data_IF_515660314265
#
_entry.id   IF_515660314265
#
_cell.length_a   1.000
_cell.length_b   1.000
_cell.length_c   1.000
_cell.angle_alpha   90.00
_cell.angle_beta   90.00
_cell.angle_gamma   90.00
#
_symmetry.space_group_name_H-M   'P 1'
#
loop_
_entity.id
_entity.type
_entity.pdbx_description
1 polymer ?
#
# COMPACT_ATOMS: atom_id res chain seq x y z
N UNK A 1 -14.11 28.80 -65.25
CA UNK A 1 -13.38 29.47 -64.57
C UNK A 1 -13.50 28.95 -63.03
N UNK A 2 -14.29 28.33 -63.06
CA UNK A 2 -14.47 27.85 -60.85
C UNK A 2 -14.37 26.63 -60.60
N UNK A 3 -14.04 25.58 -61.31
CA UNK A 3 -13.25 24.59 -61.21
C UNK A 3 -11.41 24.78 -60.70
N UNK A 4 -10.42 25.99 -61.64
CA UNK A 4 -9.55 26.13 -61.24
C UNK A 4 -9.20 26.38 -60.35
N UNK A 5 -9.66 27.43 -59.64
CA UNK A 5 -10.12 28.02 -58.37
C UNK A 5 -10.22 27.08 -56.56
N UNK A 6 -11.37 26.15 -57.19
CA UNK A 6 -11.32 25.32 -56.13
C UNK A 6 -10.01 24.09 -55.34
N UNK A 7 -9.31 23.65 -56.64
CA UNK A 7 -8.09 23.25 -56.47
C UNK A 7 -6.98 24.45 -55.53
N UNK A 8 -6.97 25.47 -56.51
CA UNK A 8 -6.21 26.43 -55.59
C UNK A 8 -6.29 26.50 -54.32
N UNK A 9 -7.89 27.09 -53.91
CA UNK A 9 -8.17 27.14 -52.54
C UNK A 9 -7.53 26.22 -51.84
N UNK A 10 -7.63 24.95 -52.12
CA UNK A 10 -7.44 23.82 -51.12
C UNK A 10 -6.06 23.56 -51.08
N UNK A 11 -4.80 23.97 -51.78
CA UNK A 11 -3.45 23.59 -51.78
C UNK A 11 -3.04 24.95 -51.17
N UNK A 12 -3.75 26.00 -50.90
CA UNK A 12 -3.48 27.09 -50.50
C UNK A 12 -4.05 26.71 -48.11
N UNK A 13 -4.71 26.49 -48.21
CA UNK A 13 -5.62 25.73 -47.82
C UNK A 13 -4.76 24.54 -46.41
N UNK A 14 -3.86 23.57 -47.41
CA UNK A 14 -2.88 22.97 -46.78
C UNK A 14 -2.04 23.99 -46.57
N UNK A 15 -1.44 24.37 -47.47
CA UNK A 15 0.17 25.29 -46.88
C UNK A 15 -0.08 25.76 -45.56
N UNK A 16 -1.30 26.89 -45.20
CA UNK A 16 -1.51 27.64 -44.43
C UNK A 16 -1.76 26.55 -43.29
N UNK A 17 -2.47 25.75 -43.38
CA UNK A 17 -2.86 24.83 -42.02
C UNK A 17 -1.60 24.09 -41.67
N UNK A 18 -1.00 23.62 -42.68
CA UNK A 18 0.51 23.13 -42.33
C UNK A 18 1.60 23.91 -41.88
N UNK A 19 1.46 24.91 -41.92
CA UNK A 19 2.47 26.22 -41.61
C UNK A 19 1.62 26.21 -40.08
N UNK A 20 0.63 26.51 -39.98
CA UNK A 20 0.29 26.37 -38.48
C UNK A 20 0.17 25.13 -37.70
N UNK A 21 -0.08 24.18 -37.90
CA UNK A 21 -0.06 22.89 -37.58
C UNK A 21 1.39 22.45 -37.63
N UNK A 22 2.58 22.96 -38.48
CA UNK A 22 3.84 22.95 -37.85
C UNK A 22 4.43 24.21 -36.90
N UNK A 23 4.18 25.04 -36.32
CA UNK A 23 4.10 26.00 -35.53
C UNK A 23 4.05 25.83 -34.29
N UNK A 24 2.84 25.23 -34.28
CA UNK A 24 2.20 24.96 -33.11
C UNK A 24 2.38 23.56 -32.50
N UNK A 25 2.74 22.70 -33.34
CA UNK A 25 3.55 21.17 -33.15
C UNK A 25 4.91 21.02 -32.56
N UNK A 26 5.48 22.27 -33.06
CA UNK A 26 7.10 22.10 -32.41
C UNK A 26 7.35 23.13 -31.68
N UNK A 27 6.08 23.71 -31.22
CA UNK A 27 6.25 24.44 -30.27
C UNK A 27 6.40 23.29 -28.66
N UNK A 28 5.47 22.33 -28.70
CA UNK A 28 5.30 21.12 -27.58
C UNK A 28 6.42 20.69 -27.06
N UNK A 29 7.40 21.30 -26.29
CA UNK A 29 8.82 21.09 -25.90
C UNK A 29 8.24 19.92 -24.81
N UNK A 30 8.49 18.79 -24.59
CA UNK A 30 8.49 17.83 -23.98
C UNK A 30 9.65 17.80 -22.99
N UNK A 31 10.62 19.02 -22.75
CA UNK A 31 11.54 18.97 -22.06
C UNK A 31 11.00 18.94 -20.25
N UNK A 32 9.90 20.20 -20.42
CA UNK A 32 9.52 20.48 -18.57
C UNK A 32 8.74 19.04 -18.37
N UNK A 33 8.25 18.54 -19.46
CA UNK A 33 7.64 16.99 -18.40
C UNK A 33 8.74 16.09 -18.26
N UNK A 34 9.57 15.49 -19.13
CA UNK A 34 10.95 15.18 -18.75
C UNK A 34 11.19 15.38 -17.97
N UNK A 35 11.42 16.63 -17.59
CA UNK A 35 12.00 17.08 -16.08
C UNK A 35 11.80 16.83 -14.76
N UNK A 36 10.27 16.75 -15.31
CA UNK A 36 9.07 16.77 -13.97
C UNK A 36 9.49 14.95 -13.60
N UNK A 37 8.90 13.82 -14.30
CA UNK A 37 9.05 12.96 -14.35
C UNK A 37 10.80 12.12 -14.05
N UNK A 38 11.87 12.77 -14.08
CA UNK A 38 13.12 12.54 -13.52
C UNK A 38 13.25 12.61 -12.51
N UNK A 39 12.69 13.96 -11.69
CA UNK A 39 12.21 15.00 -10.65
C UNK A 39 11.58 13.58 -10.01
N UNK A 40 10.49 13.49 -9.96
CA UNK A 40 9.60 12.60 -9.52
C UNK A 40 10.31 10.95 -9.15
N UNK A 41 11.04 10.73 -10.12
CA UNK A 41 11.81 9.12 -9.94
C UNK A 41 12.33 9.45 -9.11
N UNK A 42 13.40 10.62 -9.13
CA UNK A 42 14.56 10.84 -7.98
C UNK A 42 14.30 10.92 -6.58
N UNK A 43 12.97 11.92 -6.26
CA UNK A 43 12.14 11.78 -5.03
C UNK A 43 11.94 10.43 -4.57
N UNK A 44 11.46 9.89 -4.95
CA UNK A 44 11.12 8.56 -5.06
C UNK A 44 12.36 7.51 -4.82
N UNK A 45 13.66 7.34 -5.41
CA UNK A 45 14.60 6.54 -5.13
C UNK A 45 15.15 7.26 -3.51
N UNK A 46 14.76 8.70 -3.36
CA UNK A 46 15.77 8.93 -2.42
C UNK A 46 14.99 8.60 -1.18
N UNK A 47 13.70 8.58 -1.35
CA UNK A 47 12.48 8.68 -0.35
C UNK A 47 12.88 6.94 0.46
N UNK A 48 12.94 6.09 -0.82
CA UNK A 48 13.16 4.70 -0.74
C UNK A 48 14.94 4.56 -0.50
N UNK A 49 15.62 5.04 -0.33
CA UNK A 49 17.12 5.13 0.65
C UNK A 49 16.83 5.29 1.68
N UNK A 50 16.26 6.56 2.27
CA UNK A 50 15.92 7.25 3.69
C UNK A 50 15.22 6.28 4.44
N UNK A 51 13.76 5.31 4.02
CA UNK A 51 13.56 4.25 4.65
C UNK A 51 14.24 3.21 5.10
N UNK A 52 14.92 2.39 4.10
CA UNK A 52 15.86 1.92 4.14
C UNK A 52 16.82 1.87 5.03
N UNK A 53 17.25 2.99 5.32
CA UNK A 53 18.58 3.57 5.88
C UNK A 53 17.84 3.64 7.42
N UNK A 54 16.69 4.15 7.49
CA UNK A 54 15.94 4.31 8.83
C UNK A 54 15.64 2.65 9.14
N UNK A 55 15.30 1.58 8.57
CA UNK A 55 14.86 0.33 8.94
C UNK A 55 16.41 -0.47 9.07
N UNK A 56 17.50 -0.43 8.87
CA UNK A 56 18.62 -0.94 9.22
C UNK A 56 19.54 0.12 10.55
N UNK A 57 19.17 1.51 10.66
CA UNK A 57 19.27 2.06 12.13
C UNK A 57 18.32 1.19 12.87
N UNK A 58 17.33 1.05 12.75
CA UNK A 58 16.12 0.73 13.98
C UNK A 58 16.84 -0.99 13.97
N UNK A 59 16.88 -1.65 13.21
CA UNK A 59 17.59 -2.88 13.12
C UNK A 59 18.77 -3.05 14.60
N UNK A 60 19.60 -2.43 14.25
CA UNK A 60 20.81 -2.00 14.93
C UNK A 60 20.25 -1.52 16.29
N UNK A 61 19.41 -0.75 16.15
CA UNK A 61 19.12 -0.54 17.85
C UNK A 61 18.24 -1.67 18.52
N UNK A 62 17.43 -2.37 18.08
CA UNK A 62 16.25 -3.40 18.27
C UNK A 62 17.42 -4.70 18.97
N UNK A 63 18.36 -4.85 17.97
CA UNK A 63 19.48 -5.75 18.29
C UNK A 63 20.71 -5.31 19.75
N UNK A 64 20.99 -4.20 20.18
CA UNK A 64 20.95 -3.77 21.25
C UNK A 64 20.28 -3.53 21.80
N UNK A 65 19.25 -3.21 22.26
CA UNK A 65 18.00 -4.01 23.40
C UNK A 65 18.16 -5.08 23.79
N UNK A 66 17.73 -6.31 22.66
CA UNK A 66 18.35 -7.31 22.72
C UNK A 66 19.49 -7.54 23.32
N UNK A 67 20.30 -7.45 23.18
CA UNK A 67 21.73 -7.43 23.78
C UNK A 67 21.94 -7.24 25.51
N UNK A 68 21.12 -5.53 25.71
CA UNK A 68 20.74 -5.27 26.68
C UNK A 68 20.48 -6.17 28.02
N UNK A 69 18.87 -6.47 27.01
CA UNK A 69 17.77 -7.68 27.76
C UNK A 69 19.11 -8.67 28.39
N UNK A 70 19.49 -9.15 27.47
CA UNK A 70 20.70 -10.59 27.54
C UNK A 70 21.11 -10.54 29.20
N UNK A 71 21.91 -9.04 28.84
CA UNK A 71 22.90 -8.76 29.81
C UNK A 71 22.15 -8.81 31.24
N UNK A 72 21.29 -7.93 31.49
CA UNK A 72 20.17 -7.98 32.45
C UNK A 72 19.56 -9.13 33.18
N UNK A 73 19.65 -10.21 32.67
CA UNK A 73 18.88 -11.87 32.34
C UNK A 73 20.35 -12.43 32.93
N UNK A 74 21.22 -12.08 32.02
CA UNK A 74 22.64 -13.17 33.11
C UNK A 74 23.22 -12.64 34.33
N UNK A 75 22.61 -11.29 34.47
CA UNK A 75 23.30 -10.61 35.64
C UNK A 75 22.43 -10.87 37.21
N UNK A 76 20.98 -11.04 36.53
CA UNK A 76 20.39 -11.41 37.70
C UNK A 76 20.34 -13.09 38.12
N UNK A 77 20.68 -14.14 36.57
CA UNK A 77 21.01 -15.53 37.19
C UNK A 77 22.16 -15.33 38.51
N UNK A 78 22.75 -14.60 37.78
CA UNK A 78 24.27 -14.57 38.32
C UNK A 78 24.21 -14.37 39.65
N UNK A 79 23.20 -13.05 40.15
CA UNK A 79 23.23 -12.83 41.32
C UNK A 79 22.09 -13.48 42.71
N UNK A 80 21.08 -14.74 41.84
CA UNK A 80 19.99 -15.21 42.56
C UNK A 80 20.68 -16.17 42.99
N UNK A 81 22.19 -16.80 41.87
CA UNK A 81 22.87 -17.81 42.38
C UNK A 81 23.81 -17.12 43.61
N UNK A 82 24.50 -16.06 43.37
CA UNK A 82 25.06 -15.78 44.80
C UNK A 82 24.20 -15.34 45.59
N UNK A 83 23.01 -14.85 45.81
CA UNK A 83 22.49 -14.21 46.84
C UNK A 83 21.72 -15.08 47.57
N UNK A 84 20.70 -15.99 47.27
CA UNK A 84 19.84 -16.54 47.44
C UNK A 84 20.24 -18.49 47.53
N UNK A 85 19.25 -19.26 48.27
CA UNK A 85 19.85 -20.12 48.28
C UNK A 85 19.32 -21.46 47.37
N UNK A 86 19.71 -22.40 47.20
CA UNK A 86 20.07 -22.91 46.34
C UNK A 86 19.15 -23.16 45.70
N UNK A 87 18.05 -23.97 46.32
CA UNK A 87 16.38 -24.10 45.80
C UNK A 87 16.17 -22.97 45.43
N UNK A 88 15.96 -21.79 45.87
CA UNK A 88 15.17 -20.29 45.34
C UNK A 88 16.05 -19.86 44.00
N UNK A 89 17.04 -19.87 43.77
CA UNK A 89 18.37 -19.77 42.61
C UNK A 89 17.34 -20.63 41.47
N UNK A 90 18.02 -22.36 41.92
CA UNK A 90 16.98 -23.02 41.04
C UNK A 90 15.50 -22.64 40.32
N UNK A 91 15.17 -22.14 41.23
CA UNK A 91 13.29 -21.84 40.82
C UNK A 91 13.56 -20.17 40.44
N UNK A 92 14.40 -19.80 40.41
CA UNK A 92 14.25 -18.17 39.55
C UNK A 92 14.97 -18.58 38.04
N UNK A 93 15.79 -19.02 38.35
CA UNK A 93 16.33 -19.87 36.80
C UNK A 93 15.75 -20.22 35.67
N UNK A 94 15.09 -21.35 36.61
CA UNK A 94 14.34 -22.08 35.71
C UNK A 94 13.02 -21.22 35.12
N UNK A 95 12.22 -19.75 35.84
CA UNK A 95 11.52 -19.14 35.43
C UNK A 95 11.84 -18.15 34.25
N UNK A 96 13.64 -17.83 34.31
CA UNK A 96 13.96 -16.95 33.57
C UNK A 96 14.41 -17.45 32.31
N UNK A 97 14.69 -18.73 31.71
CA UNK A 97 14.61 -19.12 30.51
C UNK A 97 13.79 -18.05 29.47
N UNK A 98 14.70 -17.28 28.33
CA UNK A 98 13.43 -16.67 27.40
C UNK A 98 13.54 -17.13 26.73
N UNK A 99 11.93 -17.98 25.80
CA UNK A 99 12.34 -18.74 24.40
C UNK A 99 11.60 -17.68 23.46
N UNK A 100 13.47 -16.84 23.34
CA UNK A 100 13.17 -15.78 22.27
C UNK A 100 14.76 -16.35 20.99
N UNK A 101 15.49 -17.22 20.70
CA UNK A 101 16.32 -17.43 20.76
C UNK A 101 16.56 -18.42 19.98
N UNK A 102 14.91 -19.43 19.60
CA UNK A 102 14.58 -20.27 18.29
C UNK A 102 14.74 -20.24 17.33
N UNK A 103 14.78 -19.10 16.66
CA UNK A 103 14.69 -18.86 14.73
C UNK A 103 15.65 -17.94 14.40
N UNK A 104 16.80 -18.67 14.47
CA UNK A 104 17.88 -18.34 13.38
C UNK A 104 17.84 -18.98 12.13
N UNK A 105 18.05 -18.18 11.29
CA UNK A 105 17.67 -18.65 10.08
C UNK A 105 16.55 -19.09 9.07
N UNK A 106 15.96 -18.25 8.99
CA UNK A 106 14.77 -18.12 7.53
C UNK A 106 15.75 -17.90 6.07
N UNK A 107 16.22 -19.25 5.82
CA UNK A 107 16.56 -19.61 4.57
C UNK A 107 15.58 -19.32 3.57
N UNK A 108 15.50 -17.87 3.02
CA UNK A 108 14.58 -18.14 1.84
C UNK A 108 14.60 -18.97 0.65
N UNK A 109 14.68 -19.81 0.64
CA UNK A 109 14.69 -20.71 -0.57
C UNK A 109 13.64 -20.18 -1.52
N UNK A 110 14.62 -20.54 -2.91
CA UNK A 110 14.05 -20.01 -3.92
C UNK A 110 13.88 -21.26 -4.76
N UNK A 111 12.17 -20.87 -5.03
CA UNK A 111 11.54 -22.04 -5.86
C UNK A 111 10.92 -21.71 -7.07
N UNK A 112 10.52 -21.87 -8.13
CA UNK A 112 10.48 -21.64 -9.59
C UNK A 112 9.24 -21.90 -9.82
N UNK A 113 8.20 -21.11 -10.57
CA UNK A 113 7.16 -21.33 -11.81
C UNK A 113 7.04 -22.81 -11.77
N UNK A 114 5.76 -22.92 -11.51
CA UNK A 114 5.20 -24.18 -12.58
C UNK A 114 3.38 -23.45 -12.64
N UNK A 115 3.02 -23.24 -13.77
CA UNK A 115 1.85 -23.20 -13.62
C UNK A 115 0.97 -24.45 -13.60
N UNK A 116 -0.69 -24.32 -13.47
CA UNK A 116 -1.71 -24.66 -13.93
C UNK A 116 -2.97 -24.37 -13.19
N UNK A 117 -3.84 -23.96 -14.19
CA UNK A 117 -4.93 -23.47 -14.20
C UNK A 117 -6.12 -24.11 -13.58
N UNK A 118 -7.23 -23.22 -13.19
CA UNK A 118 -8.37 -24.32 -12.85
C UNK A 118 -9.23 -24.39 -11.65
N UNK A 119 -10.15 -23.60 -10.53
CA UNK A 119 -11.43 -23.33 -10.61
C UNK A 119 -11.89 -24.91 -10.05
N UNK A 120 -12.87 -24.75 -8.99
CA UNK A 120 -13.85 -25.33 -7.87
C UNK A 120 -13.76 -25.99 -6.65
N UNK A 121 -14.22 -25.33 -6.52
CA UNK A 121 -15.15 -25.68 -4.87
C UNK A 121 -14.41 -26.07 -3.46
N UNK A 122 -15.17 -25.82 -2.18
CA UNK A 122 -15.46 -26.15 -1.33
C UNK A 122 -14.62 -26.77 -0.23
N UNK A 123 -14.56 -26.02 0.97
CA UNK A 123 -14.25 -26.23 2.32
C UNK A 123 -13.53 -27.56 2.60
N UNK A 124 -11.80 -26.99 2.59
CA UNK A 124 -11.02 -27.32 3.56
C UNK A 124 -9.86 -26.31 4.29
N UNK A 125 -10.13 -25.93 5.50
CA UNK A 125 -8.73 -25.33 5.90
C UNK A 125 -7.82 -26.14 6.01
N UNK A 126 -7.12 -25.32 5.41
CA UNK A 126 -5.46 -25.15 4.97
C UNK A 126 -4.86 -24.11 5.34
N UNK A 127 -3.70 -24.29 6.56
CA UNK A 127 -3.04 -23.69 6.89
C UNK A 127 -1.58 -23.49 6.22
N UNK A 128 -1.36 -22.65 5.18
CA UNK A 128 0.10 -22.51 4.53
C UNK A 128 -0.14 -21.64 3.17
N UNK A 129 -0.59 -20.04 2.98
CA UNK A 129 0.16 -19.49 2.23
C UNK A 129 -0.12 -18.42 2.90
N UNK A 130 1.15 -18.16 3.25
CA UNK A 130 1.69 -16.08 3.79
C UNK A 130 1.54 -15.82 2.17
N UNK A 131 0.36 -15.42 1.78
CA UNK A 131 0.31 -14.53 0.75
C UNK A 131 0.66 -13.23 1.07
N UNK A 132 2.05 -12.49 0.36
CA UNK A 132 2.00 -10.91 0.29
C UNK A 132 1.22 -10.30 0.75
N UNK A 133 1.38 -9.16 1.42
CA UNK A 133 -0.20 -7.82 1.31
C UNK A 133 -0.52 -7.52 0.53
N UNK A 134 -1.59 -8.15 0.27
CA UNK A 134 -2.14 -7.70 -1.11
C UNK A 134 -3.03 -6.72 -0.67
N UNK A 135 -2.28 -5.23 -1.60
CA UNK A 135 -2.59 -3.67 -1.60
C UNK A 135 -4.33 -3.21 -2.35
N UNK A 136 -4.67 -4.12 -2.21
CA UNK A 136 -6.17 -4.54 -3.37
C UNK A 136 -7.19 -5.33 -2.34
N UNK A 137 -8.15 -4.62 -2.48
CA UNK A 137 -9.17 -5.86 -1.61
C UNK A 137 -10.13 -6.76 -3.01
N UNK A 138 -9.80 -8.17 -2.37
CA UNK A 138 -10.86 -8.73 -3.04
C UNK A 138 -12.02 -8.72 -3.69
N UNK A 139 -12.58 -8.74 -4.91
CA UNK A 139 -13.53 -8.16 -5.48
C UNK A 139 -14.60 -9.87 -5.58
N UNK A 140 -15.71 -9.30 -5.09
CA UNK A 140 -16.17 -10.58 -5.94
C UNK A 140 -16.58 -10.48 -7.28
N UNK A 141 -17.14 -11.48 -8.44
CA UNK A 141 -17.38 -10.59 -9.72
C UNK A 141 -18.65 -9.93 -10.35
N UNK A 142 -19.36 -10.00 -9.23
CA UNK A 142 -20.98 -8.93 -8.97
C UNK A 142 -20.33 -7.51 -8.55
N UNK A 143 -19.52 -7.29 -7.51
CA UNK A 143 -19.51 -6.37 -6.84
C UNK A 143 -18.26 -5.31 -7.32
N UNK A 144 -19.22 -4.25 -7.23
CA UNK A 144 -18.60 -2.95 -8.31
C UNK A 144 -17.27 -2.19 -7.22
N UNK A 145 -16.12 -1.29 -7.83
CA UNK A 145 -15.16 -1.24 -7.01
C UNK A 145 -15.18 -0.31 -5.76
N UNK A 146 -14.65 -0.12 -4.65
CA UNK A 146 -14.76 0.55 -3.89
C UNK A 146 -14.09 2.35 -4.44
N UNK A 147 -13.83 2.12 -5.55
CA UNK A 147 -13.22 3.50 -6.75
C UNK A 147 -14.75 3.91 -7.82
N UNK A 148 -15.81 2.55 -7.69
CA UNK A 148 -16.91 3.04 -8.61
C UNK A 148 -17.62 4.39 -8.02
N UNK A 149 -18.11 5.02 -8.91
CA UNK A 149 -19.00 5.99 -8.87
C UNK A 149 -20.55 6.29 -8.40
N UNK A 150 -20.67 4.47 -8.25
CA UNK A 150 -21.86 4.31 -7.68
C UNK A 150 -21.49 3.45 -6.29
N UNK A 151 -20.29 3.75 -5.45
CA UNK A 151 -19.81 2.83 -4.03
C UNK A 151 -20.27 3.72 -3.42
N UNK A 152 -21.48 3.59 -2.27
CA UNK A 152 -21.70 3.93 -1.62
C UNK A 152 -23.65 4.68 -1.75
N UNK A 153 -23.40 4.89 -3.12
CA UNK A 153 -24.96 5.08 -3.68
C UNK A 153 -25.68 4.17 -3.84
N UNK A 154 -26.92 3.66 -2.77
CA UNK A 154 -27.99 2.70 -3.46
C UNK A 154 -29.17 3.42 -3.91
N UNK A 155 -29.31 3.21 -5.07
CA UNK A 155 -30.34 3.73 -5.12
C UNK A 155 -31.52 3.21 -4.74
N UNK A 156 -32.38 3.73 -4.30
CA UNK A 156 -33.94 3.32 -3.75
C UNK A 156 -34.66 3.03 -4.57
N UNK A 157 -35.14 1.99 -4.46
CA UNK A 157 -36.09 1.25 -5.42
C UNK A 157 -37.35 2.55 -5.96
N UNK A 158 -37.81 2.76 -6.63
CA UNK A 158 -38.81 3.79 -7.16
C UNK A 158 -40.42 2.87 -6.55
N UNK A 159 -40.84 3.63 -5.38
CA UNK A 159 -42.24 3.21 -5.29
C UNK A 159 -42.34 4.87 -4.98
N UNK A 160 -43.63 4.94 -5.95
CA UNK A 160 -44.27 5.97 -5.98
C UNK A 160 -45.57 6.11 -5.30
N UNK A 161 -45.44 6.06 -4.08
CA UNK A 161 -46.16 6.09 -2.72
C UNK A 161 -46.75 7.63 -2.08
N UNK A 162 -47.69 8.29 -2.41
CA UNK A 162 -48.38 9.20 -1.56
C UNK A 162 -48.38 9.56 -0.57
N UNK A 163 -48.24 10.14 0.15
CA UNK A 163 -48.85 10.78 1.42
C UNK A 163 -48.09 11.31 2.58
N UNK A 164 -48.71 12.85 2.12
CA UNK A 164 -49.02 14.08 3.78
C UNK A 164 -47.98 14.17 4.69
N UNK A 165 -47.33 15.24 4.94
CA UNK A 165 -47.51 16.17 6.22
C UNK A 165 -47.46 15.83 7.91
N UNK A 166 -46.37 16.28 8.27
CA UNK A 166 -45.76 17.67 8.62
C UNK A 166 -44.55 17.67 9.49
N UNK A 167 -44.01 18.92 9.55
CA UNK A 167 -43.03 18.79 10.21
C UNK A 167 -42.42 19.87 11.22
N UNK A 168 -41.65 19.02 12.09
CA UNK A 168 -41.14 18.89 13.13
C UNK A 168 -40.31 19.41 13.35
N UNK A 169 -39.58 20.65 13.25
CA UNK A 169 -37.90 21.12 14.01
C UNK A 169 -37.90 20.75 15.64
N UNK A 170 -36.83 20.59 15.53
CA UNK A 170 -36.70 20.45 16.77
C UNK A 170 -35.33 20.87 17.47
N UNK A 171 -35.30 22.06 18.18
CA UNK A 171 -33.56 23.20 18.02
C UNK A 171 -32.87 22.29 19.49
N UNK A 172 -32.03 21.69 19.74
CA UNK A 172 -30.76 21.47 20.29
C UNK A 172 -30.34 22.84 20.73
N UNK A 173 -30.52 23.35 21.91
CA UNK A 173 -30.13 24.13 22.55
C UNK A 173 -29.34 23.75 24.14
N UNK A 174 -28.08 23.82 23.64
CA UNK A 174 -26.91 23.61 24.92
C UNK A 174 -27.23 23.89 26.21
N UNK A 175 -26.81 23.31 27.03
CA UNK A 175 -26.34 23.50 28.72
C UNK A 175 -26.81 22.31 29.61
N UNK A 176 -25.69 21.62 30.70
CA UNK A 176 -24.52 21.84 30.61
C UNK A 176 -24.39 21.08 32.20
#
# INVERSE_FOLDING_TARGET
MEESNIWIIGVVALAIGGLIGFLMGRSGGSSDEQEKLEDAKKELENYKTQVAGHFEETADLVNKMTESYRGVYQHLATGAQALCDADTARSIESSMTPQLIAQKEVEVDKTETTESETTDDADAKTISAVEPPRDYAPKQPDEEGTLSESYGLKEAPDDIGKADAEPSTEENTRKA
#
